data_IF_175378412220
#
_entry.id   IF_175378412220
#
_cell.length_a   1.000
_cell.length_b   1.000
_cell.length_c   1.000
_cell.angle_alpha   90.00
_cell.angle_beta   90.00
_cell.angle_gamma   90.00
#
_symmetry.space_group_name_H-M   'P 1'
#
loop_
_entity.id
_entity.type
_entity.pdbx_description
1 polymer ?
#
# COMPACT_ATOMS: atom_id res chain seq x y z
N UNK A 1 -3.19 11.70 -14.81
CA UNK A 1 -1.85 10.99 -13.28
C UNK A 1 -0.92 9.92 -13.39
N UNK A 2 0.39 10.11 -12.33
CA UNK A 2 1.27 9.05 -13.15
C UNK A 2 0.91 7.69 -11.98
N UNK A 3 1.18 6.58 -12.60
CA UNK A 3 1.13 5.22 -12.16
C UNK A 3 1.83 4.70 -10.96
N UNK A 4 1.53 4.48 -10.06
CA UNK A 4 2.76 3.46 -8.95
C UNK A 4 2.03 2.79 -8.74
N UNK A 5 2.69 1.24 -8.46
CA UNK A 5 2.17 0.07 -7.89
C UNK A 5 3.12 -0.16 -6.76
N UNK A 6 2.86 -0.04 -5.35
CA UNK A 6 3.28 -0.73 -4.37
C UNK A 6 2.76 -2.59 -3.93
N UNK A 7 4.22 -2.68 -4.24
CA UNK A 7 4.67 -4.43 -4.17
C UNK A 7 5.44 -5.03 -2.39
N UNK A 8 4.44 -5.37 -1.54
CA UNK A 8 4.48 -5.93 -0.54
C UNK A 8 4.05 -7.06 -0.14
N UNK A 9 4.64 -8.30 0.44
CA UNK A 9 4.25 -9.57 1.06
C UNK A 9 3.03 -9.16 1.75
N UNK A 10 2.81 -8.41 2.80
CA UNK A 10 2.00 -8.30 3.69
C UNK A 10 1.91 -6.84 4.25
N UNK A 11 0.11 -7.00 5.20
CA UNK A 11 0.05 -5.43 5.43
C UNK A 11 -0.18 -5.22 7.24
N UNK A 12 1.33 -6.38 7.81
CA UNK A 12 1.15 -6.75 8.94
C UNK A 12 2.79 -6.44 9.34
N UNK A 13 2.80 -6.29 10.52
CA UNK A 13 4.32 -6.41 11.04
C UNK A 13 4.84 -5.20 10.55
N UNK A 14 6.17 -4.80 10.90
CA UNK A 14 7.21 -4.15 10.61
C UNK A 14 7.31 -2.86 10.37
N UNK A 15 8.37 -2.31 9.56
CA UNK A 15 8.06 -0.64 9.53
C UNK A 15 8.01 -0.31 7.79
N UNK A 16 8.15 -1.25 7.16
CA UNK A 16 7.90 -1.06 5.24
C UNK A 16 6.92 -1.26 5.43
N UNK A 17 5.85 -2.39 5.70
CA UNK A 17 4.46 -2.58 6.16
C UNK A 17 3.96 -1.39 6.00
N UNK A 18 4.26 -0.71 7.29
CA UNK A 18 3.48 0.67 7.73
C UNK A 18 3.61 1.21 6.67
N UNK A 19 4.81 1.57 6.29
CA UNK A 19 5.35 2.75 4.46
C UNK A 19 4.21 2.59 3.97
N UNK A 20 4.07 0.96 3.32
CA UNK A 20 3.19 0.98 2.39
C UNK A 20 1.73 1.45 2.30
N UNK A 21 1.32 0.69 3.54
CA UNK A 21 0.05 0.92 4.32
C UNK A 21 0.04 2.72 3.87
N UNK A 22 0.94 3.62 4.76
CA UNK A 22 0.55 4.89 4.48
C UNK A 22 1.18 5.63 3.25
N UNK A 23 1.41 5.15 2.46
CA UNK A 23 1.89 5.26 1.33
C UNK A 23 0.68 5.37 0.33
N UNK A 24 -0.01 4.09 0.46
CA UNK A 24 -1.39 3.70 -0.49
C UNK A 24 -2.72 4.56 0.42
N UNK A 25 -2.26 5.09 1.67
CA UNK A 25 -3.41 5.61 1.93
C UNK A 25 -3.23 7.76 1.76
N UNK A 26 -2.30 7.90 1.74
CA UNK A 26 -1.82 9.76 1.95
C UNK A 26 -1.57 9.97 0.38
N UNK A 27 -1.12 9.36 -0.37
CA UNK A 27 -0.72 9.58 -1.85
C UNK A 27 -1.58 10.35 -2.24
N UNK A 28 -1.23 11.50 -2.74
CA UNK A 28 -2.71 12.62 -3.77
C UNK A 28 -3.24 11.69 -4.78
N UNK A 29 -4.57 11.72 -4.41
CA UNK A 29 -4.98 11.11 -5.54
C UNK A 29 -5.60 11.83 -6.81
N UNK A 30 -5.40 13.09 -6.42
CA UNK A 30 -5.14 14.25 -7.86
C UNK A 30 -3.92 13.69 -8.60
N UNK A 31 -3.22 13.17 -7.69
CA UNK A 31 -2.05 13.27 -8.93
C UNK A 31 -1.07 12.02 -9.00
N UNK A 32 -1.50 11.13 -8.32
CA UNK A 32 -0.81 9.65 -8.52
C UNK A 32 -1.94 8.83 -8.86
N UNK A 33 -2.27 7.76 -9.65
CA UNK A 33 -3.00 6.73 -10.00
C UNK A 33 -2.49 5.58 -9.14
N UNK A 34 -2.63 4.88 -8.09
CA UNK A 34 -2.20 3.89 -7.20
C UNK A 34 -2.63 2.36 -7.06
N UNK A 35 -2.07 1.53 -6.88
CA UNK A 35 -2.08 0.40 -6.96
C UNK A 35 -1.34 -0.49 -6.15
N UNK A 36 -2.10 -1.21 -4.64
CA UNK A 36 -1.62 -2.25 -4.04
C UNK A 36 -1.41 -3.48 -4.37
N UNK A 37 -0.14 -4.42 -4.14
CA UNK A 37 -0.13 -5.84 -4.71
C UNK A 37 0.46 -6.31 -3.22
N UNK A 38 -0.88 -7.10 -2.45
CA UNK A 38 -0.13 -8.09 -1.40
C UNK A 38 -0.22 -9.31 -1.82
N UNK A 39 1.10 -9.99 -1.66
CA UNK A 39 0.69 -11.08 -2.35
C UNK A 39 0.85 -12.77 -1.53
N UNK A 40 1.06 -11.91 0.21
CA UNK A 40 0.62 -12.90 0.94
C UNK A 40 -0.15 -12.15 2.12
N UNK A 41 -1.06 -12.42 1.94
CA UNK A 41 -3.11 -11.98 2.46
C UNK A 41 -3.36 -12.76 3.87
N UNK A 42 -2.29 -13.57 4.24
CA UNK A 42 -2.49 -14.06 5.18
C UNK A 42 -2.50 -13.42 6.72
N UNK A 43 -2.34 -12.52 6.51
CA UNK A 43 -2.07 -11.14 7.40
C UNK A 43 -2.78 -9.90 6.62
N UNK A 44 -3.45 -8.93 7.24
CA UNK A 44 -3.95 -7.75 6.98
C UNK A 44 -4.07 -6.87 8.58
N UNK A 45 -3.31 -6.36 8.95
CA UNK A 45 -3.57 -5.74 9.96
C UNK A 45 -3.47 -3.92 9.77
N UNK A 46 -3.28 -3.32 8.80
CA UNK A 46 -2.89 -2.10 8.76
C UNK A 46 -3.90 -2.00 7.25
N UNK A 47 -4.52 -0.74 7.35
CA UNK A 47 -5.91 -0.10 6.09
C UNK A 47 -4.90 0.13 5.44
N UNK A 48 -5.50 0.15 3.74
CA UNK A 48 -4.81 0.17 2.53
C UNK A 48 -5.83 0.91 1.80
N UNK A 49 -5.89 2.09 0.54
CA UNK A 49 -6.20 1.81 -0.57
C UNK A 49 -6.11 1.91 -1.47
N UNK A 50 -6.43 1.71 -2.82
CA UNK A 50 -6.24 1.97 -4.41
C UNK A 50 -5.55 -0.13 -4.81
#
# INVERSE_FOLDING_TARGET
>A
MKKIAILVPQLAGGGAERVASNLSLNLPGNKYDKHIIVYDDEKIDYPYKG
#
